data_IF_095772141145
#
_entry.id   IF_095772141145
#
_cell.length_a   1.000
_cell.length_b   1.000
_cell.length_c   1.000
_cell.angle_alpha   90.00
_cell.angle_beta   90.00
_cell.angle_gamma   90.00
#
_symmetry.space_group_name_H-M   'P 1'
#
loop_
_entity.id
_entity.type
_entity.pdbx_description
1 polymer ?
#
# COMPACT_ATOMS: atom_id res chain seq x y z
N UNK A 1 -46.57 -10.19 -16.79
CA UNK A 1 -44.60 -10.88 -16.27
C UNK A 1 -43.35 -10.43 -16.72
N UNK A 2 -43.09 -10.04 -15.38
CA UNK A 2 -41.84 -8.84 -15.99
C UNK A 2 -40.63 -9.95 -16.54
N UNK A 3 -39.69 -9.77 -17.58
CA UNK A 3 -38.71 -10.18 -18.30
C UNK A 3 -37.77 -10.29 -17.50
N UNK A 4 -37.12 -11.11 -16.39
CA UNK A 4 -35.66 -11.34 -16.34
C UNK A 4 -34.85 -11.07 -16.96
N UNK A 5 -33.91 -10.23 -16.87
CA UNK A 5 -32.65 -10.11 -17.75
C UNK A 5 -31.40 -10.70 -16.70
N UNK A 6 -31.01 -11.90 -17.55
CA UNK A 6 -30.07 -12.31 -17.36
C UNK A 6 -28.94 -11.82 -17.28
N UNK A 7 -28.12 -10.98 -16.26
CA UNK A 7 -27.00 -10.68 -16.43
C UNK A 7 -25.74 -10.96 -15.68
N UNK A 8 -26.04 -11.76 -17.55
CA UNK A 8 -24.43 -12.33 -17.72
C UNK A 8 -23.21 -12.05 -16.34
N UNK A 9 -22.53 -13.28 -15.69
CA UNK A 9 -21.69 -12.68 -14.83
C UNK A 9 -20.40 -11.87 -15.70
N UNK A 10 -20.05 -10.78 -14.74
CA UNK A 10 -19.42 -9.72 -14.96
C UNK A 10 -18.15 -10.86 -13.97
N UNK A 11 -17.74 -11.90 -14.95
CA UNK A 11 -16.22 -12.59 -15.09
C UNK A 11 -15.68 -11.52 -15.55
N UNK A 12 -15.03 -10.73 -14.71
CA UNK A 12 -13.58 -9.62 -14.96
C UNK A 12 -12.35 -10.90 -15.78
N UNK A 13 -12.30 -9.97 -16.74
CA UNK A 13 -11.19 -10.15 -17.65
C UNK A 13 -10.10 -11.01 -16.83
N UNK A 14 -9.37 -11.96 -17.17
CA UNK A 14 -8.36 -11.94 -16.75
C UNK A 14 -7.47 -10.82 -17.14
N UNK A 15 -6.96 -9.93 -16.31
CA UNK A 15 -5.86 -8.59 -16.34
C UNK A 15 -4.76 -9.60 -16.66
N UNK A 16 -4.32 -9.64 -17.86
CA UNK A 16 -2.99 -9.86 -18.60
C UNK A 16 -1.57 -8.67 -17.78
N UNK A 17 -1.15 -9.81 -16.49
CA UNK A 17 0.24 -9.30 -16.25
C UNK A 17 1.23 -9.03 -17.05
N UNK A 18 1.40 -8.32 -18.35
CA UNK A 18 2.19 -7.86 -18.55
C UNK A 18 3.19 -6.89 -18.10
N UNK A 19 2.58 -5.99 -17.06
CA UNK A 19 3.88 -5.05 -16.31
C UNK A 19 3.44 -4.90 -14.80
N UNK A 20 4.05 -6.05 -14.19
CA UNK A 20 3.86 -5.85 -12.60
C UNK A 20 4.43 -4.93 -12.30
N UNK A 21 5.68 -4.10 -12.78
CA UNK A 21 7.00 -3.09 -12.02
C UNK A 21 6.24 -1.81 -11.62
N UNK A 22 5.25 -0.85 -13.03
CA UNK A 22 5.16 -0.06 -11.80
C UNK A 22 4.08 0.21 -11.06
N UNK A 23 2.83 -0.72 -11.46
CA UNK A 23 1.74 -0.23 -10.25
C UNK A 23 2.42 -1.38 -8.72
N UNK A 24 3.06 -2.12 -8.72
CA UNK A 24 3.58 -2.74 -7.56
C UNK A 24 4.72 -1.58 -6.98
N UNK A 25 5.52 -0.64 -7.51
CA UNK A 25 6.27 0.32 -6.95
C UNK A 25 5.16 0.77 -6.81
N UNK A 26 4.32 1.81 -6.75
CA UNK A 26 3.56 3.05 -6.79
C UNK A 26 2.51 2.33 -5.36
N UNK A 27 2.43 1.25 -5.42
CA UNK A 27 1.49 0.48 -4.33
C UNK A 27 1.98 0.86 -3.18
N UNK A 28 3.72 0.06 -3.07
CA UNK A 28 4.50 -0.09 -2.09
C UNK A 28 5.19 1.59 -1.32
N UNK A 29 5.50 2.69 -2.67
CA UNK A 29 5.20 3.90 -2.04
C UNK A 29 4.47 4.45 -1.50
N UNK A 30 2.88 4.48 -1.70
CA UNK A 30 1.59 4.61 -1.43
C UNK A 30 1.59 4.22 0.30
N UNK A 31 1.77 2.74 0.48
CA UNK A 31 1.76 2.24 1.61
C UNK A 31 2.82 2.62 2.68
N UNK A 32 3.98 2.88 1.93
CA UNK A 32 4.91 3.65 2.81
C UNK A 32 4.58 4.87 3.39
N UNK A 33 4.04 6.07 2.60
CA UNK A 33 3.80 7.22 2.57
C UNK A 33 2.68 6.90 3.89
N UNK A 34 1.64 6.62 3.99
CA UNK A 34 0.18 5.99 4.60
C UNK A 34 1.19 5.75 6.25
N UNK A 35 2.22 4.58 6.22
CA UNK A 35 2.49 3.72 7.00
C UNK A 35 3.52 5.38 7.78
N UNK A 36 4.00 6.13 7.18
CA UNK A 36 5.23 7.30 7.85
C UNK A 36 3.71 8.35 8.25
N UNK A 37 2.80 8.86 7.59
CA UNK A 37 1.63 9.89 8.26
C UNK A 37 1.31 9.53 9.29
N UNK A 38 1.09 8.35 9.30
CA UNK A 38 0.18 7.64 10.13
C UNK A 38 1.31 7.77 11.82
N UNK A 39 2.49 7.28 11.74
CA UNK A 39 3.47 7.63 12.32
C UNK A 39 3.79 8.91 13.14
N UNK A 40 3.68 9.98 12.19
CA UNK A 40 3.69 11.42 12.70
C UNK A 40 2.34 11.46 13.00
N UNK A 41 1.37 11.40 13.06
CA UNK A 41 0.54 11.33 13.31
C UNK A 41 0.42 11.30 14.56
N UNK A 42 0.35 9.89 15.26
CA UNK A 42 0.91 9.25 16.47
C UNK A 42 1.59 10.52 17.59
N UNK A 43 2.93 11.18 17.04
CA UNK A 43 3.74 11.37 17.60
C UNK A 43 3.14 13.32 17.85
N UNK A 44 2.53 13.36 16.68
CA UNK A 44 1.73 15.32 17.03
C UNK A 44 0.84 15.15 17.76
N UNK A 45 0.29 13.89 18.68
CA UNK A 45 -0.61 14.06 19.67
C UNK A 45 -0.17 14.93 21.09
N UNK A 46 -1.08 16.01 21.18
CA UNK A 46 -0.53 16.23 22.37
C UNK A 46 -0.16 15.29 23.97
N UNK A 47 -0.92 14.64 23.91
CA UNK A 47 -0.48 13.15 24.89
C UNK A 47 -0.06 12.22 24.55
N UNK A 48 0.92 12.69 24.03
CA UNK A 48 1.99 11.78 23.53
C UNK A 48 2.61 10.44 24.62
N UNK A 49 1.59 9.24 24.63
CA UNK A 49 1.65 8.18 25.70
C UNK A 49 2.70 7.46 24.97
N UNK A 50 3.48 6.74 26.03
CA UNK A 50 4.39 5.35 25.60
C UNK A 50 3.84 4.27 24.35
N UNK A 51 2.45 4.10 24.24
CA UNK A 51 1.52 3.77 23.66
C UNK A 51 1.65 4.00 22.16
N UNK A 52 1.30 5.37 21.56
CA UNK A 52 2.16 6.27 20.54
C UNK A 52 3.02 6.25 19.87
N UNK A 53 4.32 6.17 21.43
CA UNK A 53 5.52 6.09 20.65
C UNK A 53 5.79 4.99 20.05
N UNK A 54 5.49 4.06 20.62
CA UNK A 54 5.31 2.34 20.25
C UNK A 54 4.42 1.93 19.06
N UNK A 55 3.57 2.75 18.83
CA UNK A 55 3.04 2.68 17.42
C UNK A 55 3.80 3.36 16.20
N UNK A 56 4.10 4.72 16.57
CA UNK A 56 4.80 5.45 15.56
C UNK A 56 5.78 4.49 14.91
N UNK A 57 6.87 4.37 15.83
CA UNK A 57 7.90 3.46 16.25
C UNK A 57 7.71 2.15 14.71
N UNK A 58 6.45 1.23 15.16
CA UNK A 58 6.12 0.39 14.13
C UNK A 58 6.04 0.20 13.22
N UNK A 59 5.41 1.88 12.93
CA UNK A 59 4.59 2.07 11.38
C UNK A 59 6.05 2.62 11.04
N UNK A 60 6.63 3.58 11.19
CA UNK A 60 7.96 3.79 10.49
C UNK A 60 8.87 2.85 10.16
N UNK A 61 8.98 1.68 10.87
CA UNK A 61 9.64 0.53 11.15
C UNK A 61 9.09 0.02 9.45
N UNK A 62 7.80 -0.31 9.37
CA UNK A 62 6.83 -1.09 8.33
C UNK A 62 7.35 -0.06 7.24
N UNK A 63 7.14 1.13 7.15
CA UNK A 63 7.65 1.97 6.07
C UNK A 63 8.83 1.90 5.59
N UNK A 64 9.95 1.91 6.21
CA UNK A 64 11.31 1.67 5.85
C UNK A 64 11.29 -0.06 4.97
N UNK A 65 10.57 -0.53 5.93
CA UNK A 65 10.52 -1.71 4.81
C UNK A 65 10.14 -2.14 3.58
N UNK A 66 8.97 -1.34 3.45
CA UNK A 66 8.23 -0.93 2.32
C UNK A 66 9.28 -0.74 1.28
N UNK A 67 9.33 0.87 2.06
CA UNK A 67 10.77 1.18 0.85
C UNK A 67 12.18 0.65 -0.10
N UNK A 68 12.74 0.10 1.06
CA UNK A 68 13.62 -0.87 0.49
C UNK A 68 12.56 -1.73 -0.13
N UNK A 69 11.55 -2.45 -0.23
CA UNK A 69 11.18 -3.32 -1.18
C UNK A 69 11.02 -2.41 -2.51
N UNK A 70 10.60 -1.56 -2.40
CA UNK A 70 10.17 -0.62 -3.56
C UNK A 70 11.43 -0.18 -4.50
N UNK A 71 12.89 -0.05 -3.48
CA UNK A 71 14.14 0.33 -3.81
C UNK A 71 14.43 -1.27 -4.66
N UNK A 72 14.34 -2.23 -4.15
CA UNK A 72 14.72 -3.53 -4.81
C UNK A 72 14.01 -3.68 -6.21
N UNK A 73 12.82 -3.72 -6.09
CA UNK A 73 11.94 -3.77 -7.37
C UNK A 73 12.15 -2.46 -8.75
N UNK A 74 12.56 -1.24 -7.88
CA UNK A 74 12.99 -0.54 -9.21
C UNK A 74 14.06 -0.86 -9.75
N UNK A 75 15.28 -1.44 -8.89
CA UNK A 75 16.49 -1.92 -9.25
C UNK A 75 16.26 -3.15 -10.45
N UNK A 76 15.29 -3.77 -10.08
CA UNK A 76 15.26 -4.28 -11.45
C UNK A 76 14.63 -4.18 -12.57
N UNK A 77 13.90 -3.09 -12.61
CA UNK A 77 13.53 -2.48 -14.03
C UNK A 77 14.55 -1.99 -14.57
N UNK A 78 15.44 -1.32 -14.18
CA UNK A 78 17.05 -0.75 -14.57
C UNK A 78 17.58 -1.41 -15.19
N UNK A 79 17.46 -2.89 -14.47
CA UNK A 79 18.72 -3.89 -15.29
C UNK A 79 18.07 -4.68 -15.86
#
# INVERSE_FOLDING_TARGET
MPKVIDLASRRAAPTTQTTTEPLELIQLHAQAHNALSTALHCLQQPECSPQHIKTATARAMRAATLLKRASVAANQVEA
#
